data_IF_868991575658
#
_entry.id   IF_868991575658
#
_cell.length_a   1.000
_cell.length_b   1.000
_cell.length_c   1.000
_cell.angle_alpha   90.00
_cell.angle_beta   90.00
_cell.angle_gamma   90.00
#
_symmetry.space_group_name_H-M   'P 1'
#
loop_
_entity.id
_entity.type
_entity.pdbx_description
1 polymer ?
#
# COMPACT_ATOMS: atom_id res chain seq x y z
N UNK A 1 2.81 1.87 18.04
CA UNK A 1 2.91 2.12 16.70
C UNK A 1 1.68 1.39 16.74
N UNK A 2 1.81 3.05 14.95
CA UNK A 2 0.42 2.50 13.79
C UNK A 2 0.34 1.41 12.98
N UNK A 3 -0.78 1.02 13.07
CA UNK A 3 -1.36 -0.38 12.74
C UNK A 3 -2.43 -0.21 11.39
N UNK A 4 -2.13 -0.97 10.58
CA UNK A 4 -3.21 -1.08 9.08
C UNK A 4 -3.52 -2.31 8.84
N UNK A 5 -4.55 -1.87 8.50
CA UNK A 5 -5.49 -3.08 7.28
C UNK A 5 -5.56 -2.91 6.32
N UNK A 6 -4.51 -3.75 5.26
CA UNK A 6 -4.50 -3.94 3.98
C UNK A 6 -5.41 -4.93 3.37
N UNK A 7 -6.15 -4.16 2.30
CA UNK A 7 -7.03 -5.58 1.48
C UNK A 7 -7.08 -4.88 -0.06
N UNK A 8 -7.78 -5.89 -0.98
CA UNK A 8 -7.66 -5.35 -2.34
C UNK A 8 -9.31 -5.99 -2.78
N UNK A 9 -9.59 -5.09 -3.72
CA UNK A 9 -10.53 -5.20 -4.51
C UNK A 9 -10.38 -4.76 -6.45
N UNK A 10 -10.24 -5.76 -6.74
CA UNK A 10 -9.73 -6.35 -8.06
C UNK A 10 -8.40 -5.40 -8.27
N UNK A 11 -8.11 -4.36 -9.38
CA UNK A 11 -6.78 -3.85 -9.27
C UNK A 11 -6.78 -2.53 -8.01
N UNK A 12 -7.62 -2.58 -7.12
CA UNK A 12 -7.44 -1.01 -6.49
C UNK A 12 -6.97 -2.03 -4.92
N UNK A 13 -6.07 -1.53 -4.30
CA UNK A 13 -5.32 -1.57 -3.15
C UNK A 13 -6.30 -0.33 -2.01
N UNK A 14 -6.64 -0.62 -1.26
CA UNK A 14 -7.28 -0.03 0.11
C UNK A 14 -6.33 -0.52 1.18
N UNK A 15 -6.09 1.11 2.17
CA UNK A 15 -5.01 0.93 3.34
C UNK A 15 -6.17 1.60 4.16
N UNK A 16 -6.22 0.85 5.32
CA UNK A 16 -7.35 1.46 6.25
C UNK A 16 -6.18 1.49 7.65
N UNK A 17 -6.46 3.13 8.31
CA UNK A 17 -4.94 2.91 9.01
C UNK A 17 -5.91 3.44 10.77
N UNK A 18 -5.61 3.20 11.91
CA UNK A 18 -6.03 3.25 13.03
C UNK A 18 -5.92 4.82 13.82
N UNK A 19 -5.20 5.57 13.07
CA UNK A 19 -5.00 6.73 13.26
C UNK A 19 -4.88 7.85 12.27
N UNK A 20 -5.07 9.27 12.18
CA UNK A 20 -4.20 10.09 10.74
C UNK A 20 -3.17 10.00 11.44
N UNK A 21 -2.68 9.67 9.89
CA UNK A 21 -0.76 9.68 9.88
C UNK A 21 -0.66 10.53 9.08
N UNK A 22 0.43 11.86 9.90
CA UNK A 22 1.13 13.12 9.28
C UNK A 22 2.13 12.87 7.87
N UNK A 23 2.66 12.12 7.51
CA UNK A 23 3.55 11.43 6.66
C UNK A 23 3.24 10.13 6.02
N UNK A 24 3.40 9.64 5.07
CA UNK A 24 3.39 8.06 4.94
C UNK A 24 3.58 8.44 2.98
N UNK A 25 4.41 6.45 3.22
CA UNK A 25 4.51 6.18 1.46
C UNK A 25 3.95 4.76 1.45
N UNK A 26 4.00 4.48 0.27
CA UNK A 26 3.08 3.19 -0.23
C UNK A 26 3.45 2.99 -1.22
N UNK A 27 4.68 1.99 -1.71
CA UNK A 27 5.23 1.33 -2.71
C UNK A 27 4.54 -0.12 -2.73
N UNK A 28 4.26 -0.40 -4.45
CA UNK A 28 4.13 -1.58 -4.89
C UNK A 28 4.98 -2.14 -5.75
N UNK A 29 5.35 -3.60 -5.27
CA UNK A 29 6.35 -4.16 -6.60
C UNK A 29 5.80 -5.34 -6.85
N UNK A 30 6.18 -5.72 -8.31
CA UNK A 30 5.93 -6.99 -8.83
C UNK A 30 6.65 -8.25 -7.82
N UNK A 31 6.58 -9.48 -8.87
CA UNK A 31 6.94 -10.22 -8.36
C UNK A 31 8.25 -10.45 -8.37
N UNK A 32 9.14 -9.82 -9.79
CA UNK A 32 10.13 -9.38 -9.64
C UNK A 32 11.20 -8.60 -9.36
N UNK A 33 10.58 -8.05 -8.22
CA UNK A 33 11.08 -6.92 -7.43
C UNK A 33 11.09 -5.30 -7.71
N UNK A 34 10.05 -5.36 -9.17
CA UNK A 34 10.47 -3.40 -9.72
C UNK A 34 9.36 -2.93 -9.37
N UNK A 35 9.64 -1.37 -8.84
CA UNK A 35 8.97 -0.79 -8.37
C UNK A 35 7.49 -0.60 -9.59
N UNK A 36 6.41 -0.88 -9.41
CA UNK A 36 5.14 -0.50 -9.64
C UNK A 36 4.77 0.88 -10.03
N UNK A 37 4.75 1.03 -8.20
CA UNK A 37 3.62 2.10 -7.87
C UNK A 37 4.02 2.63 -6.46
N UNK A 38 4.79 4.15 -6.75
CA UNK A 38 4.98 5.29 -5.12
C UNK A 38 3.64 5.93 -5.30
N UNK A 39 3.54 5.81 -3.91
CA UNK A 39 2.94 7.34 -3.50
C UNK A 39 2.69 7.69 -2.00
N UNK A 40 3.16 8.98 -2.21
CA UNK A 40 3.23 9.44 -0.82
C UNK A 40 1.68 10.49 -0.35
N UNK A 41 1.51 10.43 0.91
CA UNK A 41 0.39 11.13 1.35
C UNK A 41 0.47 11.63 2.69
N UNK A 42 -0.37 12.49 3.22
CA UNK A 42 -0.47 13.23 4.37
C UNK A 42 -1.85 13.39 4.57
N UNK A 43 -1.69 13.47 5.86
CA UNK A 43 -2.82 13.53 7.26
C UNK A 43 -3.84 13.23 6.51
N UNK A 44 -3.57 11.56 6.61
CA UNK A 44 -4.67 10.79 5.84
C UNK A 44 -4.58 9.36 6.93
N UNK A 45 -5.76 9.07 7.72
CA UNK A 45 -5.95 7.66 7.86
C UNK A 45 -6.62 6.46 7.06
N UNK A 46 -6.61 6.65 5.36
CA UNK A 46 -7.19 6.00 4.66
C UNK A 46 -6.88 6.53 3.49
N UNK A 47 -6.50 5.53 2.54
CA UNK A 47 -5.70 5.60 1.24
C UNK A 47 -6.17 4.52 0.27
N UNK A 48 -6.96 5.00 -0.67
CA UNK A 48 -6.78 4.20 -1.88
C UNK A 48 -6.15 4.51 -3.35
N UNK A 49 -5.89 3.29 -3.76
CA UNK A 49 -4.81 3.36 -4.77
C UNK A 49 -5.50 2.66 -5.73
N UNK A 50 -5.32 2.74 -7.14
CA UNK A 50 -5.66 1.65 -8.52
C UNK A 50 -4.62 1.40 -9.12
N UNK A 51 -3.94 0.31 -9.04
CA UNK A 51 -2.84 -0.23 -9.35
C UNK A 51 -2.67 -0.59 -11.47
N UNK A 52 -2.40 -0.29 -11.73
CA UNK A 52 -2.91 -0.18 -13.74
C UNK A 52 -1.48 -1.29 -14.28
N UNK A 53 -1.63 -2.65 -13.67
CA UNK A 53 -1.12 -3.63 -13.92
C UNK A 53 -1.71 -4.90 -14.15
N UNK A 54 -1.18 -5.87 -14.63
CA UNK A 54 -1.09 -7.34 -15.24
C UNK A 54 -1.60 -7.57 -13.70
N UNK A 55 -2.89 -8.59 -14.12
CA UNK A 55 -3.32 -9.39 -12.31
C UNK A 55 -2.20 -10.82 -12.38
N UNK A 56 -2.40 -10.47 -10.74
CA UNK A 56 -0.88 -11.08 -10.46
C UNK A 56 -1.11 -10.95 -8.66
N UNK A 57 0.32 -11.43 -8.46
CA UNK A 57 0.65 -11.27 -6.87
C UNK A 57 1.42 -9.93 -6.70
N UNK A 58 1.39 -9.33 -5.63
CA UNK A 58 2.51 -8.09 -5.45
C UNK A 58 3.06 -8.10 -3.98
N UNK A 59 4.17 -7.10 -3.94
CA UNK A 59 4.91 -6.77 -2.94
C UNK A 59 4.08 -5.80 -1.77
N UNK A 60 3.10 -4.87 -1.09
CA UNK A 60 2.92 -3.98 -0.38
C UNK A 60 4.25 -3.17 0.29
N UNK A 61 4.85 -2.65 0.08
CA UNK A 61 5.78 -2.05 1.45
C UNK A 61 5.08 -0.77 1.80
N UNK A 62 4.41 -0.61 2.94
CA UNK A 62 3.88 1.07 3.45
C UNK A 62 4.70 1.19 4.46
N UNK A 63 5.12 2.51 4.62
CA UNK A 63 6.20 3.60 5.11
C UNK A 63 5.10 4.57 5.84
N UNK A 64 4.75 4.40 7.77
CA UNK A 64 4.46 4.90 8.65
C UNK A 64 5.01 5.50 9.74
N UNK A 65 5.33 7.28 9.39
CA UNK A 65 6.64 7.04 10.25
C UNK A 65 8.03 6.68 10.18
N UNK A 66 8.39 5.94 11.22
CA UNK A 66 9.57 4.91 11.65
C UNK A 66 9.10 3.76 11.48
N UNK A 67 7.98 3.51 11.33
CA UNK A 67 7.54 1.47 10.68
C UNK A 67 7.26 1.32 9.56
N UNK A 68 7.75 0.02 9.05
CA UNK A 68 7.69 -0.36 7.66
C UNK A 68 6.87 -1.96 8.02
N UNK A 69 6.04 -1.58 6.93
CA UNK A 69 4.83 -3.09 7.12
C UNK A 69 4.80 -3.38 5.41
N UNK A 70 5.39 -4.53 5.51
CA UNK A 70 5.25 -5.34 4.19
C UNK A 70 4.03 -6.50 3.96
N UNK A 71 3.81 -6.33 3.14
CA UNK A 71 2.21 -7.45 2.81
C UNK A 71 2.23 -7.87 1.50
N UNK A 72 2.12 -9.19 1.20
CA UNK A 72 1.87 -9.71 0.29
C UNK A 72 0.01 -8.97 -0.14
N UNK A 73 0.17 -9.09 -2.07
CA UNK A 73 -1.49 -8.97 -2.33
C UNK A 73 -1.64 -9.55 -3.62
N UNK A 74 -3.02 -9.77 -3.73
CA UNK A 74 -3.39 -10.03 -5.03
C UNK A 74 -4.27 -9.30 -5.49
N UNK A 75 -4.20 -8.79 -7.16
CA UNK A 75 -4.54 -7.79 -7.66
C UNK A 75 -5.14 -8.80 -8.96
N UNK A 76 -6.74 -8.80 -9.12
CA UNK A 76 -7.35 -9.53 -9.88
C UNK A 76 -8.03 -8.35 -11.19
#
# INVERSE_FOLDING_TARGET
MPTSLIYTEGKTVFIQMDRVIDRGMIMIYNPSNQLVLYKEFKNSNFEKISVDTEPGNYFIKLILERNIITKKISLN
#
